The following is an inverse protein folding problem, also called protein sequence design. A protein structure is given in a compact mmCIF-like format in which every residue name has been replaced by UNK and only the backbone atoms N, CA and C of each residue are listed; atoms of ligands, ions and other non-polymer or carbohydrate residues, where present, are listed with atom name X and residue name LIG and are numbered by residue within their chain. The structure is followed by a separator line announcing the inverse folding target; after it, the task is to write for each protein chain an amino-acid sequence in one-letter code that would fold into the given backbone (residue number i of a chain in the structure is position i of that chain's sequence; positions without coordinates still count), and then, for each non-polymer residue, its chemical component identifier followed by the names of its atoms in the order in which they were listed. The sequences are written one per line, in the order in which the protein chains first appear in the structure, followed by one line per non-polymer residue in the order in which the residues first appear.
data_IF_796279777031
#
_entry.id   IF_796279777031
#
_cell.length_a   1.000
_cell.length_b   1.000
_cell.length_c   1.000
_cell.angle_alpha   90.00
_cell.angle_beta   90.00
_cell.angle_gamma   90.00
#
_symmetry.space_group_name_H-M   'P 1'
#
loop_
_entity.id
_entity.type
_entity.pdbx_description
1 polymer ?
#
# COMPACT_ATOMS: atom_id res chain seq x y z
N UNK A 1 -5.19 8.81 16.17
CA UNK A 1 -4.07 9.90 15.55
C UNK A 1 -4.19 8.97 14.46
N UNK A 2 -4.17 9.73 12.98
CA UNK A 2 -4.23 9.30 11.56
C UNK A 2 -2.96 8.47 11.38
N UNK A 3 -2.93 7.68 10.87
CA UNK A 3 -2.28 6.48 10.44
C UNK A 3 -1.86 6.71 9.41
N UNK A 4 -0.27 6.53 8.93
CA UNK A 4 -0.10 6.37 7.33
C UNK A 4 0.46 4.95 6.80
N UNK A 5 0.39 4.36 5.76
CA UNK A 5 0.99 3.38 5.02
C UNK A 5 1.51 3.62 3.95
N UNK A 6 2.99 3.19 4.18
CA UNK A 6 3.94 3.61 2.55
C UNK A 6 3.48 1.50 2.44
N UNK A 7 3.17 1.83 0.86
CA UNK A 7 3.96 0.66 -0.16
C UNK A 7 4.39 0.28 -0.79
N UNK A 8 5.49 -0.48 -0.87
CA UNK A 8 6.41 -0.68 -1.53
C UNK A 8 5.94 -1.08 -3.28
N UNK A 9 6.18 -0.55 -4.09
CA UNK A 9 5.46 -0.62 -5.83
C UNK A 9 6.82 -1.18 -6.74
N UNK A 10 6.73 -2.39 -7.47
CA UNK A 10 7.72 -2.60 -8.41
C UNK A 10 6.90 -3.44 -9.00
N UNK A 11 8.06 -3.89 -10.48
CA UNK A 11 7.38 -4.63 -11.90
C UNK A 11 7.18 -6.09 -11.38
N UNK A 12 7.30 -6.26 -10.58
CA UNK A 12 7.15 -8.19 -10.07
C UNK A 12 5.83 -8.58 -9.68
N UNK A 13 5.06 -10.12 -10.37
CA UNK A 13 3.68 -9.97 -10.76
C UNK A 13 2.96 -10.30 -9.28
N UNK A 14 3.66 -10.37 -8.48
CA UNK A 14 3.05 -10.27 -6.99
C UNK A 14 2.98 -8.57 -6.29
N UNK A 15 3.33 -7.22 -6.91
CA UNK A 15 2.68 -5.96 -6.54
C UNK A 15 1.36 -5.87 -6.82
N UNK A 16 0.82 -6.14 -7.27
CA UNK A 16 -0.97 -6.11 -7.51
C UNK A 16 -1.41 -6.81 -6.03
N UNK A 17 -0.99 -8.31 -5.95
CA UNK A 17 -1.42 -8.73 -4.31
C UNK A 17 -0.97 -7.59 -3.44
N UNK A 18 0.19 -7.28 -3.20
CA UNK A 18 0.26 -6.51 -2.15
C UNK A 18 -0.25 -5.25 -2.08
N UNK A 19 -0.76 -4.05 -2.94
CA UNK A 19 -1.18 -3.38 -2.92
C UNK A 19 -2.59 -3.75 -2.38
N UNK A 20 -3.35 -4.75 -3.07
CA UNK A 20 -4.68 -4.56 -2.63
C UNK A 20 -4.84 -5.17 -1.11
N UNK A 21 -3.42 -5.76 -0.81
CA UNK A 21 -3.77 -6.38 0.83
C UNK A 21 -3.61 -4.87 1.72
N UNK A 22 -3.04 -4.16 1.02
CA UNK A 22 -2.15 -2.49 1.96
C UNK A 22 -3.57 -1.97 1.94
N UNK A 23 -4.24 -1.51 0.45
CA UNK A 23 -5.72 -1.22 0.23
C UNK A 23 -6.72 -1.25 1.40
N UNK A 24 -6.98 -2.97 1.55
CA UNK A 24 -7.41 -3.29 2.44
C UNK A 24 -7.40 -3.07 3.86
N UNK A 25 -5.86 -3.00 4.15
CA UNK A 25 -5.65 -2.30 5.84
C UNK A 25 -6.26 -1.02 6.14
N UNK A 26 -5.42 0.07 4.87
CA UNK A 26 -5.94 1.36 4.78
C UNK A 26 -7.18 1.90 4.61
N UNK A 27 -8.19 1.07 4.38
CA UNK A 27 -9.78 1.17 4.57
C UNK A 27 -10.15 0.79 6.24
N UNK A 28 -9.39 0.29 6.68
CA UNK A 28 -9.80 -0.89 8.34
C UNK A 28 -9.33 0.48 9.28
N UNK A 29 -8.26 1.04 9.09
CA UNK A 29 -7.58 1.71 9.82
C UNK A 29 -7.79 3.18 9.69
N UNK A 30 -9.12 3.65 8.37
CA UNK A 30 -8.96 5.02 8.14
C UNK A 30 -7.19 5.65 7.83
N UNK A 31 -6.75 4.96 7.33
CA UNK A 31 -5.45 5.25 6.94
C UNK A 31 -4.93 5.90 5.95
N UNK A 32 -4.43 6.88 5.67
CA UNK A 32 -3.50 7.02 4.29
C UNK A 32 -2.64 6.53 3.45
N UNK A 33 -2.81 5.55 2.57
CA UNK A 33 -1.79 4.56 1.55
C UNK A 33 -1.43 5.55 1.31
N UNK A 34 0.26 5.81 0.87
CA UNK A 34 1.12 6.07 -0.19
C UNK A 34 1.90 5.23 -0.92
N UNK A 35 1.95 5.00 -2.32
CA UNK A 35 2.55 3.90 -3.02
C UNK A 35 4.11 4.83 -3.20
N UNK A 36 5.44 4.10 -3.36
CA UNK A 36 6.37 4.20 -3.35
C UNK A 36 6.98 3.42 -4.58
N UNK A 37 7.20 4.07 -6.15
CA UNK A 37 7.81 3.10 -7.03
C UNK A 37 9.54 3.40 -7.19
N UNK A 38 10.57 2.91 -7.11
CA UNK A 38 11.86 3.24 -7.26
C UNK A 38 12.66 2.58 -8.11
N UNK A 39 12.94 3.16 -9.29
CA UNK A 39 13.94 2.77 -10.10
C UNK A 39 15.21 2.42 -10.23
#
# INVERSE_FOLDING_TARGET
MPADILVHLDTASHCAARLDLAIGVALRQRARLTGLYVV
#
